data_IF_067327227538
#
_entry.id   IF_067327227538
#
_cell.length_a   1.000
_cell.length_b   1.000
_cell.length_c   1.000
_cell.angle_alpha   90.00
_cell.angle_beta   90.00
_cell.angle_gamma   90.00
#
_symmetry.space_group_name_H-M   'P 1'
#
loop_
_entity.id
_entity.type
_entity.pdbx_description
1 polymer ?
#
# COMPACT_ATOMS: atom_id res chain seq x y z
N UNK A 1 -37.46 -32.81 -20.79
CA UNK A 1 -36.88 -31.42 -20.34
C UNK A 1 -35.81 -31.60 -20.36
N UNK A 2 -35.39 -30.65 -20.85
CA UNK A 2 -33.32 -29.96 -20.78
C UNK A 2 -33.23 -28.85 -19.89
N UNK A 3 -32.88 -29.09 -18.74
CA UNK A 3 -33.06 -28.04 -17.47
C UNK A 3 -31.97 -26.80 -18.42
N UNK A 4 -32.48 -25.65 -17.92
CA UNK A 4 -31.49 -24.08 -18.31
C UNK A 4 -30.21 -24.32 -17.45
N UNK A 5 -29.19 -24.28 -17.82
CA UNK A 5 -28.06 -24.00 -17.05
C UNK A 5 -27.67 -23.06 -17.98
N UNK A 6 -28.17 -22.21 -17.56
CA UNK A 6 -27.79 -20.53 -17.88
C UNK A 6 -28.05 -19.98 -16.44
N UNK A 7 -26.98 -19.01 -16.10
CA UNK A 7 -26.93 -18.78 -14.96
C UNK A 7 -25.63 -19.44 -14.09
N UNK A 8 -24.20 -18.21 -13.98
CA UNK A 8 -23.25 -18.97 -13.47
C UNK A 8 -22.25 -18.82 -13.31
N UNK A 9 -21.89 -17.82 -14.62
CA UNK A 9 -20.98 -16.96 -14.98
C UNK A 9 -21.33 -15.39 -13.44
N UNK A 10 -20.40 -16.01 -12.64
CA UNK A 10 -20.97 -14.90 -11.58
C UNK A 10 -20.07 -14.15 -11.95
N UNK A 11 -20.24 -12.84 -12.89
CA UNK A 11 -20.25 -11.65 -12.99
C UNK A 11 -20.50 -10.90 -11.33
N UNK A 12 -18.89 -11.23 -10.50
CA UNK A 12 -18.90 -10.60 -9.56
C UNK A 12 -18.59 -9.13 -10.30
N UNK A 13 -19.81 -8.53 -10.28
CA UNK A 13 -19.37 -6.88 -10.09
C UNK A 13 -18.28 -7.02 -8.96
N UNK A 14 -17.08 -5.69 -9.24
CA UNK A 14 -16.85 -5.29 -8.22
C UNK A 14 -17.72 -4.47 -7.44
N UNK A 15 -18.25 -4.96 -6.13
CA UNK A 15 -18.87 -4.12 -5.13
C UNK A 15 -18.18 -3.20 -5.17
N UNK A 16 -17.57 -2.09 -5.46
CA UNK A 16 -16.65 -0.74 -4.99
C UNK A 16 -16.90 -0.36 -3.70
N UNK A 17 -16.50 -0.11 -2.69
CA UNK A 17 -16.79 0.67 -1.68
C UNK A 17 -17.39 2.21 -1.41
N UNK A 18 -18.04 2.44 -0.99
CA UNK A 18 -18.61 4.11 -0.59
C UNK A 18 -17.42 4.57 -0.78
N UNK A 19 -16.14 4.53 -0.29
CA UNK A 19 -15.35 5.37 -0.20
C UNK A 19 -14.52 5.68 -1.32
N UNK A 20 -14.36 4.47 -2.16
CA UNK A 20 -13.80 4.47 -3.58
C UNK A 20 -14.74 4.96 -4.71
N UNK A 21 -15.77 5.53 -4.32
CA UNK A 21 -17.23 5.68 -5.18
C UNK A 21 -16.54 7.07 -4.89
N UNK A 22 -16.51 7.50 -3.69
CA UNK A 22 -16.51 8.71 -3.40
C UNK A 22 -15.08 9.62 -4.09
N UNK A 23 -13.50 8.81 -3.82
CA UNK A 23 -12.43 9.23 -5.13
C UNK A 23 -12.81 9.31 -6.30
N UNK A 24 -13.77 7.82 -7.15
CA UNK A 24 -13.93 7.91 -8.32
C UNK A 24 -14.37 9.47 -8.78
N UNK A 25 -16.07 9.57 -8.21
CA UNK A 25 -16.65 11.12 -8.06
C UNK A 25 -16.14 12.36 -7.84
N UNK A 26 -15.38 12.56 -7.59
CA UNK A 26 -14.57 13.60 -7.42
C UNK A 26 -13.07 13.70 -8.21
N UNK A 27 -12.25 12.62 -8.85
CA UNK A 27 -11.79 12.73 -9.85
C UNK A 27 -12.10 12.69 -11.25
N UNK A 28 -13.29 12.00 -11.35
CA UNK A 28 -14.64 12.18 -12.67
C UNK A 28 -14.84 13.81 -12.66
N UNK A 29 -15.20 14.48 -11.48
CA UNK A 29 -15.60 15.87 -11.51
C UNK A 29 -14.22 16.80 -11.59
N UNK A 30 -13.29 16.31 -11.79
CA UNK A 30 -11.83 17.12 -12.01
C UNK A 30 -11.15 17.27 -13.11
N UNK A 31 -11.15 15.69 -14.04
CA UNK A 31 -10.89 15.10 -14.83
C UNK A 31 -12.25 14.98 -15.81
N UNK A 32 -12.56 15.61 -17.00
CA UNK A 32 -13.50 15.22 -18.15
C UNK A 32 -12.64 13.92 -18.60
N UNK A 33 -11.35 13.89 -19.16
CA UNK A 33 -10.18 12.72 -19.92
C UNK A 33 -9.34 12.07 -19.15
N UNK A 34 -9.06 10.89 -18.85
CA UNK A 34 -8.99 10.04 -19.60
C UNK A 34 -10.98 9.52 -19.20
N UNK A 35 -11.09 8.41 -18.73
CA UNK A 35 -12.59 7.33 -18.58
C UNK A 35 -11.49 7.25 -17.10
N UNK A 36 -12.15 8.02 -16.34
CA UNK A 36 -11.47 7.91 -14.83
C UNK A 36 -11.96 6.17 -13.91
N UNK A 37 -13.05 5.97 -14.48
CA UNK A 37 -13.74 5.24 -13.54
C UNK A 37 -13.33 3.94 -14.52
N UNK A 38 -13.14 3.77 -15.57
CA UNK A 38 -13.31 2.32 -16.20
C UNK A 38 -10.99 2.26 -16.10
N UNK A 39 -10.53 3.63 -15.92
CA UNK A 39 -8.97 3.48 -15.65
C UNK A 39 -8.68 2.95 -14.76
N UNK A 40 -9.57 2.93 -13.63
CA UNK A 40 -9.85 3.07 -11.64
C UNK A 40 -9.85 1.03 -12.00
N UNK A 41 -11.44 1.24 -12.58
CA UNK A 41 -11.57 -0.55 -12.60
C UNK A 41 -10.48 -1.37 -13.45
N UNK A 42 -10.03 -0.85 -14.39
CA UNK A 42 -8.57 -1.58 -15.04
C UNK A 42 -7.35 -1.53 -14.14
N UNK A 43 -7.24 -1.06 -13.98
CA UNK A 43 -6.23 -0.82 -12.69
C UNK A 43 -6.49 -2.44 -11.81
N UNK A 44 -7.65 -1.92 -11.06
CA UNK A 44 -7.75 -3.20 -10.08
C UNK A 44 -8.17 -4.65 -10.29
N UNK A 45 -8.78 -4.58 -11.58
CA UNK A 45 -8.88 -6.08 -12.51
C UNK A 45 -7.58 -6.68 -12.88
N UNK A 46 -7.42 -5.67 -13.76
CA UNK A 46 -5.69 -6.13 -14.97
C UNK A 46 -4.55 -6.34 -14.07
N UNK A 47 -4.39 -5.11 -12.98
CA UNK A 47 -3.16 -4.79 -12.81
C UNK A 47 -3.24 -5.28 -10.92
N UNK A 48 -4.03 -5.60 -10.33
CA UNK A 48 -4.35 -6.38 -9.10
C UNK A 48 -4.10 -5.17 -8.45
N UNK A 49 -3.90 -3.92 -8.59
CA UNK A 49 -4.17 -2.65 -7.34
C UNK A 49 -5.16 -3.34 -6.31
N UNK A 50 -4.99 -2.90 -5.25
CA UNK A 50 -5.92 -3.41 -4.19
C UNK A 50 -6.96 -1.99 -4.20
N UNK A 51 -8.16 -2.03 -3.31
CA UNK A 51 -8.74 -0.25 -3.00
C UNK A 51 -8.04 0.01 -2.33
N UNK A 52 -7.53 -0.18 -0.85
CA UNK A 52 -6.39 0.48 -0.32
C UNK A 52 -5.42 1.26 -0.98
N UNK A 53 -4.87 0.26 -1.57
CA UNK A 53 -3.64 1.17 -3.02
C UNK A 53 -4.39 2.70 -3.59
N UNK A 54 -5.62 2.70 -4.30
CA UNK A 54 -6.13 3.45 -4.78
C UNK A 54 -6.77 4.89 -3.91
N UNK A 55 -7.31 3.92 -2.79
CA UNK A 55 -7.76 4.84 -1.53
C UNK A 55 -6.09 5.78 -1.20
N UNK A 56 -5.04 5.01 -0.51
CA UNK A 56 -4.37 5.74 -0.38
C UNK A 56 -3.27 6.62 -1.14
N UNK A 57 -3.62 6.16 -2.31
CA UNK A 57 -2.75 7.12 -3.61
C UNK A 57 -3.52 8.82 -3.14
N UNK A 58 -4.88 8.74 -3.35
CA UNK A 58 -5.44 9.50 -3.63
C UNK A 58 -5.98 10.41 -2.18
N UNK A 59 -5.28 9.56 -1.02
CA UNK A 59 -5.52 10.55 0.18
C UNK A 59 -4.07 11.45 0.33
N UNK A 60 -3.39 10.73 -0.02
CA UNK A 60 -2.30 11.31 -0.12
C UNK A 60 -2.10 12.63 -0.82
N UNK A 61 -2.32 12.71 -1.81
CA UNK A 61 -2.81 13.74 -2.80
C UNK A 61 -3.61 15.03 -2.00
N UNK A 62 -4.92 14.26 -1.21
CA UNK A 62 -5.24 15.70 -0.88
C UNK A 62 -4.74 16.03 0.40
N UNK A 63 -3.88 14.95 1.53
CA UNK A 63 -3.39 15.50 2.93
C UNK A 63 -1.92 16.84 2.43
N UNK A 64 -1.11 16.18 1.04
CA UNK A 64 -0.60 17.68 0.60
C UNK A 64 -0.89 18.35 -0.36
N UNK A 65 -2.47 18.65 -0.06
CA UNK A 65 -3.22 19.44 -0.59
C UNK A 65 -3.02 19.93 -1.82
N UNK A 66 -1.87 19.02 -2.62
CA UNK A 66 -2.40 19.29 -4.27
C UNK A 66 -2.89 19.72 -5.32
N UNK A 67 -2.88 20.66 -5.82
CA UNK A 67 -3.44 21.90 -6.35
C UNK A 67 -4.15 20.69 -7.86
N UNK A 68 -5.39 20.74 -8.05
CA UNK A 68 -5.96 20.53 -9.18
C UNK A 68 -5.47 19.87 -10.53
N UNK A 69 -4.84 20.89 -10.85
CA UNK A 69 -3.36 20.90 -11.84
C UNK A 69 -2.60 19.60 -12.18
N UNK A 70 -2.32 19.15 -10.95
CA UNK A 70 -1.13 18.20 -10.41
C UNK A 70 -1.77 17.03 -9.73
N UNK A 71 -2.83 17.32 -9.19
CA UNK A 71 -3.58 16.18 -8.98
C UNK A 71 -3.28 14.55 -9.28
N UNK A 72 -3.30 14.64 -11.22
CA UNK A 72 -3.29 13.31 -11.43
C UNK A 72 -2.10 13.24 -11.60
N UNK A 73 -1.37 13.87 -11.73
CA UNK A 73 0.17 13.47 -11.55
C UNK A 73 0.46 12.78 -10.04
N UNK A 74 0.09 13.24 -8.80
CA UNK A 74 0.07 13.09 -7.69
C UNK A 74 -0.38 11.59 -8.22
N UNK A 75 -1.74 11.50 -8.33
CA UNK A 75 -2.23 10.35 -8.28
C UNK A 75 -1.65 9.24 -8.41
N UNK A 76 -1.26 9.54 -9.49
CA UNK A 76 -0.67 8.41 -10.37
C UNK A 76 0.92 7.74 -9.68
N UNK A 77 1.66 8.97 -9.24
CA UNK A 77 2.87 8.59 -8.40
C UNK A 77 2.20 8.09 -7.16
N UNK A 78 1.15 8.17 -6.38
CA UNK A 78 0.79 7.35 -5.83
C UNK A 78 0.70 6.06 -5.79
N UNK A 79 -0.25 5.65 -7.02
CA UNK A 79 -0.47 4.48 -7.14
C UNK A 79 0.66 3.57 -7.19
N UNK A 80 1.50 4.23 -7.94
CA UNK A 80 3.21 2.76 -8.02
C UNK A 80 3.62 2.84 -6.57
N UNK A 81 3.63 3.95 -5.65
CA UNK A 81 4.06 3.86 -4.34
C UNK A 81 3.36 2.91 -3.77
N UNK A 82 1.89 2.94 -3.84
CA UNK A 82 0.84 1.96 -2.74
C UNK A 82 1.27 0.29 -3.19
N UNK A 83 1.62 0.33 -4.96
CA UNK A 83 1.54 -1.31 -5.53
C UNK A 83 3.14 -1.49 -4.45
N UNK A 84 3.91 -0.95 -4.72
CA UNK A 84 5.40 -1.12 -4.12
C UNK A 84 5.43 -1.18 -2.51
N UNK A 85 4.74 -0.58 -1.78
CA UNK A 85 4.56 -0.63 -0.61
C UNK A 85 3.84 -2.48 -0.62
N UNK A 86 2.47 -2.95 -1.22
CA UNK A 86 2.16 -4.28 -1.07
C UNK A 86 2.51 -4.88 -1.40
N UNK A 87 3.34 -5.10 -2.75
CA UNK A 87 4.16 -5.89 -2.81
C UNK A 87 5.02 -6.66 -1.93
N UNK A 88 5.86 -5.15 -1.62
CA UNK A 88 7.08 -5.23 -1.08
C UNK A 88 7.10 -4.62 0.56
N UNK A 89 6.01 -5.00 0.87
CA UNK A 89 5.86 -4.49 2.29
C UNK A 89 6.96 -5.36 3.45
N UNK A 90 6.88 -6.59 3.24
CA UNK A 90 7.42 -7.65 4.26
C UNK A 90 9.29 -7.43 3.89
N UNK A 91 9.50 -7.45 2.79
CA UNK A 91 10.36 -7.20 2.23
C UNK A 91 11.12 -5.54 2.91
N UNK A 92 10.28 -4.79 2.99
CA UNK A 92 10.68 -3.08 3.20
C UNK A 92 10.99 -3.74 4.96
N UNK A 93 10.07 -3.62 5.48
CA UNK A 93 10.08 -4.18 7.11
C UNK A 93 11.00 -4.97 7.31
N UNK A 94 11.51 -6.32 6.69
CA UNK A 94 12.39 -6.96 7.07
C UNK A 94 14.15 -6.47 7.16
N UNK A 95 14.29 -5.63 5.91
CA UNK A 95 15.58 -5.05 5.39
C UNK A 95 15.34 -4.05 6.63
N UNK A 96 14.41 -2.97 7.27
CA UNK A 96 14.82 -2.05 8.58
C UNK A 96 15.31 -2.79 9.55
N UNK A 97 14.39 -3.74 9.74
CA UNK A 97 14.74 -4.29 11.38
C UNK A 97 16.16 -5.25 10.92
N UNK A 98 16.72 -5.78 10.18
CA UNK A 98 18.31 -5.83 9.74
C UNK A 98 19.28 -4.83 10.20
N UNK A 99 18.36 -3.72 8.91
CA UNK A 99 19.34 -2.50 9.43
C UNK A 99 19.81 -2.25 10.79
N UNK A 100 18.77 -1.23 11.46
CA UNK A 100 18.57 -1.01 13.04
C UNK A 100 19.28 -2.55 13.96
N UNK A 101 18.78 -3.26 13.46
CA UNK A 101 19.91 -4.46 14.24
C UNK A 101 20.84 -4.92 14.29
N UNK A 102 21.35 -4.86 13.07
CA UNK A 102 23.11 -5.02 12.63
C UNK A 102 24.09 -3.49 13.64
N UNK A 103 23.59 -2.59 13.19
CA UNK A 103 23.67 -1.12 13.93
C UNK A 103 23.78 -1.06 14.96
N UNK A 104 22.98 -1.58 15.50
CA UNK A 104 23.01 -1.54 17.21
C UNK A 104 23.56 -3.10 17.86
N UNK A 105 23.28 -4.29 17.73
CA UNK A 105 24.22 -5.20 17.69
C UNK A 105 25.67 -5.04 17.40
N UNK A 106 26.42 -4.55 16.04
CA UNK A 106 27.63 -4.84 15.89
C UNK A 106 28.59 -3.63 16.78
N UNK A 107 27.66 -2.45 17.06
CA UNK A 107 28.31 -1.49 17.84
C UNK A 107 28.41 -2.17 19.69
N UNK A 108 27.45 -2.92 20.27
CA UNK A 108 26.99 -3.84 21.36
C UNK A 108 28.18 -4.79 21.53
N UNK A 109 28.38 -5.66 20.21
CA UNK A 109 28.89 -6.78 20.18
C UNK A 109 30.49 -6.59 20.32
N UNK A 110 30.71 -5.00 19.21
CA UNK A 110 32.25 -4.71 19.10
C UNK A 110 32.27 -4.14 20.53
N UNK A 111 32.11 -3.49 21.25
CA UNK A 111 32.22 -2.72 22.69
C UNK A 111 32.44 -3.92 23.89
N UNK A 112 31.64 -4.97 23.82
CA UNK A 112 31.54 -6.23 25.03
C UNK A 112 32.37 -7.64 24.64
N UNK A 113 32.22 -7.52 23.37
CA UNK A 113 32.54 -9.17 23.41
C UNK A 113 32.03 -10.13 24.21
N UNK A 114 30.87 -10.14 24.66
CA UNK A 114 30.29 -11.33 25.46
C UNK A 114 28.94 -12.01 24.12
N UNK A 115 28.57 -12.91 24.58
CA UNK A 115 27.35 -13.67 24.20
C UNK A 115 26.10 -13.06 24.58
N UNK A 116 25.95 -12.50 25.64
CA UNK A 116 24.93 -11.39 25.64
C UNK A 116 24.61 -10.21 24.69
N UNK A 117 26.07 -10.15 23.97
CA UNK A 117 25.53 -8.71 22.70
C UNK A 117 24.75 -8.86 21.83
N UNK A 118 24.11 -9.75 21.65
CA UNK A 118 23.04 -10.10 20.45
C UNK A 118 21.70 -10.46 20.92
N UNK A 119 21.53 -9.65 22.98
CA UNK A 119 20.43 -9.14 23.12
C UNK A 119 19.46 -8.18 22.07
N UNK A 120 20.26 -7.28 21.72
CA UNK A 120 19.48 -6.90 20.48
C UNK A 120 19.01 -6.92 19.69
N UNK A 121 19.42 -7.69 19.03
CA UNK A 121 18.54 -8.42 18.36
C UNK A 121 16.91 -8.85 18.72
N UNK A 122 16.69 -9.10 19.63
CA UNK A 122 15.28 -9.54 20.46
C UNK A 122 14.72 -7.71 20.27
N UNK A 123 15.36 -6.90 20.63
CA UNK A 123 14.75 -5.28 20.83
C UNK A 123 14.46 -4.75 19.54
N UNK A 124 15.07 -4.89 18.31
CA UNK A 124 13.89 -4.71 17.12
C UNK A 124 12.89 -5.60 17.04
N UNK A 125 12.75 -6.74 17.34
CA UNK A 125 11.64 -7.48 16.74
C UNK A 125 10.09 -6.91 17.14
N UNK A 126 9.88 -6.06 18.27
CA UNK A 126 8.83 -5.70 18.14
C UNK A 126 8.36 -4.78 17.13
N UNK A 127 9.35 -4.00 16.48
CA UNK A 127 9.08 -3.04 15.28
C UNK A 127 8.76 -3.71 13.74
N UNK A 128 9.46 -4.78 13.93
CA UNK A 128 9.32 -6.02 13.06
C UNK A 128 8.19 -6.51 13.30
N UNK A 129 7.27 -6.63 13.88
CA UNK A 129 5.75 -6.78 13.88
C UNK A 129 5.57 -6.08 13.60
N UNK A 130 5.02 -4.65 14.16
CA UNK A 130 4.35 -3.76 14.09
C UNK A 130 4.05 -3.18 12.51
N UNK A 131 5.55 -3.18 11.71
CA UNK A 131 5.35 -2.66 10.73
C UNK A 131 4.95 -3.74 9.05
N UNK A 132 4.58 -5.38 9.72
CA UNK A 132 4.47 -5.91 9.49
C UNK A 132 2.59 -6.08 9.77
N UNK A 133 2.13 -5.84 10.57
CA UNK A 133 0.83 -6.43 11.20
C UNK A 133 -0.04 -4.72 11.01
N UNK A 134 0.72 -3.69 10.43
CA UNK A 134 -0.11 -2.67 10.14
C UNK A 134 -0.58 -1.63 11.11
N UNK A 135 0.47 -1.03 11.55
CA UNK A 135 0.68 0.77 12.04
C UNK A 135 1.39 1.44 11.06
N UNK A 136 0.83 2.46 10.65
CA UNK A 136 1.23 3.19 9.43
C UNK A 136 2.39 3.43 9.80
N UNK A 137 3.49 3.65 8.76
CA UNK A 137 4.57 3.66 8.96
C UNK A 137 4.71 4.81 8.29
N UNK A 138 5.18 5.84 9.29
CA UNK A 138 5.94 6.94 9.25
C UNK A 138 7.21 6.65 8.58
N UNK A 139 7.77 7.35 7.63
CA UNK A 139 9.10 7.25 7.22
C UNK A 139 9.42 8.65 7.86
N UNK A 140 10.08 8.27 9.03
CA UNK A 140 11.08 9.17 9.42
C UNK A 140 12.53 9.92 8.90
#
# INVERSE_FOLDING_TARGET
MKLIAFLGVLLIKLTVSEELEEVIGVLEGKFEKPDIRSTIENLMEDYEFSEEAVLGAYKRCNDEKVVDENLLSCFIGGLYREKILENHKIMLCTSEYFSGTYMDCFLTCFENYTPECLKCVGEHLPNLIDCILGLPYEFQ
#
